data_IF_956605759254
#
_entry.id   IF_956605759254
#
_cell.length_a   1.000
_cell.length_b   1.000
_cell.length_c   1.000
_cell.angle_alpha   90.00
_cell.angle_beta   90.00
_cell.angle_gamma   90.00
#
_symmetry.space_group_name_H-M   'P 1'
#
loop_
_entity.id
_entity.type
_entity.pdbx_description
1 polymer ?
#
# COMPACT_ATOMS: atom_id res chain seq x y z
N UNK A 1 12.95 -19.02 -24.22
CA UNK A 1 11.89 -18.32 -23.39
C UNK A 1 12.22 -17.24 -23.11
N UNK A 2 11.79 -16.38 -23.07
CA UNK A 2 11.97 -14.89 -21.97
C UNK A 2 11.01 -14.91 -21.05
N UNK A 3 12.31 -14.20 -19.72
CA UNK A 3 11.52 -14.74 -18.55
C UNK A 3 10.64 -12.92 -17.98
N UNK A 4 9.80 -12.79 -17.45
CA UNK A 4 9.26 -11.51 -16.84
C UNK A 4 10.07 -11.01 -15.73
N UNK A 5 9.80 -9.90 -15.34
CA UNK A 5 10.69 -9.51 -14.42
C UNK A 5 10.53 -10.31 -12.87
N UNK A 6 9.20 -10.90 -12.72
CA UNK A 6 8.59 -11.58 -11.11
C UNK A 6 9.40 -13.20 -11.92
N UNK A 7 9.35 -13.43 -13.08
CA UNK A 7 10.11 -14.92 -13.15
C UNK A 7 11.55 -14.75 -12.53
N UNK A 8 12.49 -13.65 -13.45
CA UNK A 8 13.66 -13.31 -12.86
C UNK A 8 14.44 -13.43 -11.49
N UNK A 9 13.53 -12.83 -10.36
CA UNK A 9 13.76 -12.87 -9.08
C UNK A 9 13.23 -13.75 -8.58
N UNK A 10 11.98 -14.81 -9.17
CA UNK A 10 11.69 -15.84 -8.18
C UNK A 10 12.72 -16.76 -8.93
N UNK A 11 13.51 -17.18 -9.98
CA UNK A 11 14.57 -17.61 -10.11
C UNK A 11 15.82 -17.27 -9.61
N UNK A 12 16.31 -16.16 -9.51
CA UNK A 12 17.18 -16.01 -8.09
C UNK A 12 17.44 -16.91 -7.28
N UNK A 13 15.89 -16.54 -6.69
CA UNK A 13 16.21 -16.47 -4.76
C UNK A 13 15.43 -18.38 -5.06
N UNK A 14 15.01 -19.20 -6.00
CA UNK A 14 15.33 -20.68 -6.04
C UNK A 14 16.61 -21.04 -6.71
N UNK A 15 17.34 -20.59 -7.06
CA UNK A 15 19.31 -20.78 -7.77
C UNK A 15 18.54 -21.44 -9.04
N UNK A 16 17.73 -21.36 -9.76
CA UNK A 16 17.33 -22.20 -11.01
C UNK A 16 18.10 -21.15 -12.38
N UNK A 17 18.50 -21.83 -13.52
CA UNK A 17 18.74 -20.65 -14.05
C UNK A 17 17.26 -20.12 -15.04
N UNK A 18 16.14 -20.50 -14.77
CA UNK A 18 14.96 -20.24 -15.67
C UNK A 18 14.00 -20.54 -15.15
N UNK A 19 12.84 -19.62 -14.56
CA UNK A 19 11.28 -20.41 -14.25
C UNK A 19 10.23 -20.38 -15.44
N UNK A 20 9.16 -20.53 -15.01
CA UNK A 20 7.80 -20.73 -16.14
C UNK A 20 6.86 -21.09 -15.18
N UNK A 21 5.98 -20.26 -15.12
CA UNK A 21 4.47 -19.88 -15.28
C UNK A 21 4.08 -21.08 -14.64
N UNK A 22 3.42 -21.12 -13.45
CA UNK A 22 2.68 -22.52 -12.96
C UNK A 22 4.02 -23.57 -12.50
N UNK A 23 5.27 -22.92 -12.54
CA UNK A 23 6.43 -23.89 -11.81
C UNK A 23 5.97 -23.70 -10.15
N UNK A 24 6.09 -24.94 -9.72
CA UNK A 24 6.34 -25.28 -8.13
C UNK A 24 7.98 -24.95 -7.54
N UNK A 25 8.12 -23.88 -6.85
CA UNK A 25 9.68 -23.09 -6.19
C UNK A 25 9.32 -23.19 -4.65
N UNK A 26 10.65 -23.52 -4.42
CA UNK A 26 11.10 -22.83 -2.94
C UNK A 26 12.12 -21.49 -2.87
N UNK A 27 11.56 -20.63 -2.81
CA UNK A 27 12.35 -19.44 -2.75
C UNK A 27 13.18 -18.80 -1.48
N UNK A 28 14.31 -18.53 -1.79
CA UNK A 28 15.11 -17.92 -0.42
C UNK A 28 14.25 -16.43 -0.15
N UNK A 29 14.00 -16.19 1.01
CA UNK A 29 13.70 -15.00 1.46
C UNK A 29 14.35 -13.94 1.69
N UNK A 30 14.54 -12.65 1.73
CA UNK A 30 15.28 -11.16 1.75
C UNK A 30 14.35 -10.78 2.80
N UNK A 31 13.23 -10.50 2.87
CA UNK A 31 12.42 -10.06 3.96
C UNK A 31 10.96 -11.14 4.10
N UNK A 32 10.64 -10.72 5.54
CA UNK A 32 9.46 -11.36 6.23
C UNK A 32 8.95 -10.28 7.48
N UNK A 33 8.00 -10.04 6.84
CA UNK A 33 7.35 -8.61 7.64
C UNK A 33 5.82 -8.85 8.49
N UNK A 34 5.55 -8.29 9.21
CA UNK A 34 4.40 -8.53 10.15
C UNK A 34 4.15 -7.31 10.70
N UNK A 35 2.58 -7.31 11.24
CA UNK A 35 2.32 -6.04 11.98
C UNK A 35 1.67 -6.71 13.22
N UNK A 36 1.35 -5.68 14.02
CA UNK A 36 0.40 -6.13 15.39
C UNK A 36 -1.20 -6.69 15.50
N UNK A 37 -1.67 -6.83 14.57
CA UNK A 37 -2.60 -7.65 13.78
C UNK A 37 -2.59 -9.53 13.78
N UNK A 38 -1.02 -9.64 12.96
CA UNK A 38 -0.95 -10.60 12.13
C UNK A 38 0.71 -11.28 12.75
N UNK A 39 1.56 -10.58 13.21
CA UNK A 39 2.15 -11.27 13.98
C UNK A 39 1.81 -11.64 15.14
N UNK A 40 0.84 -11.67 15.96
CA UNK A 40 0.49 -12.36 17.55
C UNK A 40 0.29 -13.96 17.10
N UNK A 41 -0.42 -13.86 15.57
CA UNK A 41 -0.86 -15.02 15.24
C UNK A 41 0.50 -16.00 14.49
N UNK A 42 0.93 -15.00 13.99
CA UNK A 42 2.19 -15.77 13.26
C UNK A 42 3.47 -16.75 14.64
N UNK A 43 3.30 -15.65 15.55
CA UNK A 43 4.16 -16.22 16.99
C UNK A 43 3.98 -17.85 17.39
N UNK A 44 2.56 -17.40 17.51
CA UNK A 44 1.66 -18.98 17.98
C UNK A 44 1.92 -19.93 17.57
N UNK A 45 1.80 -19.79 15.87
CA UNK A 45 2.18 -20.52 15.36
C UNK A 45 3.76 -21.50 15.22
N UNK A 46 4.31 -20.15 15.36
CA UNK A 46 6.33 -20.36 15.34
C UNK A 46 6.49 -21.14 16.70
N UNK A 47 5.71 -21.05 17.82
CA UNK A 47 6.09 -21.51 18.85
C UNK A 47 5.47 -22.91 19.20
N UNK A 48 4.10 -23.19 18.33
CA UNK A 48 3.40 -24.40 18.31
C UNK A 48 3.85 -25.56 17.14
N UNK A 49 4.91 -24.72 16.79
CA UNK A 49 5.58 -25.83 15.34
C UNK A 49 7.45 -26.43 16.03
N UNK A 50 7.28 -25.35 17.36
CA UNK A 50 8.51 -25.93 18.27
C UNK A 50 9.81 -24.89 17.56
N UNK A 51 9.43 -23.90 16.42
CA UNK A 51 10.72 -23.31 16.39
C UNK A 51 11.81 -22.41 17.23
N UNK A 52 12.99 -22.15 17.41
CA UNK A 52 13.38 -21.88 18.63
C UNK A 52 14.17 -20.85 18.60
N UNK A 53 14.49 -20.18 17.12
CA UNK A 53 15.13 -19.28 16.67
C UNK A 53 14.61 -19.00 14.74
N UNK A 54 14.75 -17.61 14.42
CA UNK A 54 14.30 -16.92 13.77
C UNK A 54 15.39 -17.01 12.46
N UNK A 55 15.51 -17.30 11.11
CA UNK A 55 16.10 -17.70 9.99
C UNK A 55 17.63 -16.07 10.25
N UNK A 56 17.04 -14.86 10.50
CA UNK A 56 17.68 -13.90 10.52
C UNK A 56 17.19 -12.79 11.13
N UNK A 57 17.86 -12.29 12.06
CA UNK A 57 17.08 -11.28 12.89
C UNK A 57 17.07 -9.77 12.37
N UNK A 58 17.52 -9.52 11.46
CA UNK A 58 18.30 -8.27 10.76
C UNK A 58 16.91 -8.40 9.08
N UNK A 59 16.61 -9.51 8.89
CA UNK A 59 15.43 -9.29 8.16
C UNK A 59 13.59 -9.80 8.36
N UNK A 60 13.76 -10.62 9.31
CA UNK A 60 12.81 -10.66 10.13
C UNK A 60 12.41 -8.62 10.90
N UNK A 61 11.10 -8.12 10.12
CA UNK A 61 10.63 -6.53 10.59
C UNK A 61 9.43 -7.29 11.20
N UNK A 62 9.28 -6.54 12.24
CA UNK A 62 7.59 -6.29 13.11
C UNK A 62 7.21 -4.57 12.97
N UNK A 63 6.34 -4.19 12.95
CA UNK A 63 5.98 -2.77 12.58
C UNK A 63 4.58 -2.95 13.90
N UNK A 64 4.72 -1.99 14.50
CA UNK A 64 3.03 -2.29 15.29
C UNK A 64 2.55 -0.74 14.45
N UNK A 65 1.62 -0.92 14.09
CA UNK A 65 0.96 0.30 12.92
C UNK A 65 -0.60 0.28 12.81
N UNK A 66 -1.62 -0.72 13.19
CA UNK A 66 -2.64 -0.93 13.16
C UNK A 66 -3.09 -0.21 14.41
N UNK A 67 -2.41 -0.60 16.05
CA UNK A 67 -3.79 0.16 17.11
C UNK A 67 -2.76 0.25 17.97
N UNK A 68 -1.86 1.15 17.61
CA UNK A 68 -0.90 2.10 18.66
C UNK A 68 -0.93 3.48 18.19
N UNK A 69 -0.93 3.91 19.32
CA UNK A 69 -0.64 3.73 20.48
C UNK A 69 -2.05 2.92 20.79
N UNK A 70 -2.18 1.95 21.66
CA UNK A 70 -3.25 1.02 21.86
C UNK A 70 -4.67 1.08 22.55
N UNK A 71 -5.83 0.99 21.27
CA UNK A 71 -6.94 1.79 21.42
C UNK A 71 -7.83 0.53 22.74
N UNK A 72 -6.89 -0.18 23.41
CA UNK A 72 -7.38 -1.70 24.19
C UNK A 72 -7.00 -2.36 25.17
N UNK A 73 -7.30 -3.13 25.61
CA UNK A 73 -6.87 -4.27 26.67
C UNK A 73 -6.04 -5.19 25.72
N UNK A 74 -7.24 -5.41 24.86
CA UNK A 74 -6.57 -6.59 23.84
C UNK A 74 -5.53 -6.59 22.71
N UNK A 75 -5.56 -5.03 22.42
CA UNK A 75 -4.73 -4.41 21.20
C UNK A 75 -3.25 -4.32 22.05
N UNK A 76 -3.05 -3.95 23.11
CA UNK A 76 -2.22 -3.62 24.55
C UNK A 76 -1.37 -4.53 24.41
N UNK A 77 -1.98 -5.82 24.27
CA UNK A 77 -1.76 -7.68 24.90
C UNK A 77 -1.14 -8.21 23.26
N UNK A 78 -1.32 -7.57 22.47
CA UNK A 78 -1.04 -8.53 21.01
C UNK A 78 0.62 -6.99 20.98
N UNK A 79 0.56 -5.90 21.25
CA UNK A 79 1.57 -4.83 20.80
C UNK A 79 2.95 -6.12 22.10
N UNK A 80 2.25 -6.07 23.33
CA UNK A 80 3.09 -6.81 24.16
C UNK A 80 3.68 -8.46 23.53
N UNK A 81 3.49 -8.76 23.10
CA UNK A 81 3.39 -10.61 22.64
C UNK A 81 4.53 -10.19 21.38
N UNK A 82 4.12 -8.86 20.82
CA UNK A 82 5.28 -8.79 19.66
C UNK A 82 6.88 -8.12 20.34
N UNK A 83 6.68 -7.01 20.89
CA UNK A 83 7.80 -6.87 22.08
C UNK A 83 8.36 -7.83 22.59
N UNK A 84 8.10 -8.65 23.13
CA UNK A 84 8.50 -10.19 23.57
C UNK A 84 9.23 -10.93 22.84
N UNK A 85 8.57 -11.17 21.61
CA UNK A 85 9.21 -11.77 20.92
C UNK A 85 10.48 -11.30 20.00
N UNK A 86 10.25 -9.88 19.52
CA UNK A 86 11.29 -8.94 19.57
C UNK A 86 12.23 -9.20 20.06
N UNK A 87 12.30 -8.85 21.49
CA UNK A 87 13.21 -9.19 22.92
C UNK A 87 13.96 -10.23 22.86
N UNK A 88 13.36 -11.00 22.22
CA UNK A 88 13.83 -13.04 22.68
C UNK A 88 14.44 -13.39 21.65
N UNK A 89 14.38 -12.85 20.52
CA UNK A 89 14.94 -13.42 19.23
C UNK A 89 15.79 -12.31 18.86
N UNK A 90 15.90 -11.05 19.56
CA UNK A 90 16.81 -9.73 19.45
C UNK A 90 16.96 -9.17 18.06
N UNK A 91 15.21 -9.01 17.15
CA UNK A 91 14.76 -8.72 15.90
C UNK A 91 15.18 -7.06 16.10
N UNK A 92 15.99 -6.50 14.93
CA UNK A 92 16.61 -5.41 14.87
C UNK A 92 15.79 -4.26 14.12
N UNK A 93 14.63 -4.97 13.22
CA UNK A 93 14.11 -4.26 12.99
C UNK A 93 12.71 -4.09 13.32
N UNK A 94 12.34 -3.73 14.56
CA UNK A 94 11.29 -3.59 15.49
C UNK A 94 11.07 -2.01 15.52
N UNK A 95 9.67 -2.00 15.11
CA UNK A 95 8.81 -0.53 14.92
C UNK A 95 7.93 -0.28 16.06
N UNK A 96 7.49 0.64 17.05
CA UNK A 96 6.89 1.11 17.94
C UNK A 96 6.37 2.30 18.77
N UNK A 97 5.76 2.25 19.20
CA UNK A 97 5.69 4.39 19.04
C UNK A 97 6.92 5.17 19.60
N UNK A 98 6.43 5.86 18.80
CA UNK A 98 7.72 7.19 18.49
C UNK A 98 8.91 6.87 17.29
N UNK A 99 8.93 5.87 16.89
CA UNK A 99 9.35 5.56 15.51
C UNK A 99 8.49 4.61 14.56
N UNK A 100 7.28 4.29 14.66
CA UNK A 100 5.94 4.16 14.33
C UNK A 100 5.69 4.45 12.46
N UNK A 101 5.17 3.62 11.75
CA UNK A 101 4.64 4.46 10.85
C UNK A 101 3.80 3.21 10.04
N UNK A 102 3.07 3.79 9.39
CA UNK A 102 2.11 2.51 8.21
C UNK A 102 3.86 1.52 7.58
N UNK A 103 3.06 -0.03 7.74
CA UNK A 103 4.68 -0.62 7.76
C UNK A 103 4.63 -0.55 6.11
N UNK A 104 4.08 -0.45 5.33
CA UNK A 104 3.93 -0.27 3.57
C UNK A 104 4.69 1.17 3.37
N UNK A 105 4.43 2.04 3.96
CA UNK A 105 5.15 3.37 3.65
C UNK A 105 6.57 3.69 4.34
N UNK A 106 6.68 2.93 6.02
CA UNK A 106 7.73 2.72 6.73
C UNK A 106 9.20 2.16 6.09
N UNK A 107 8.78 0.46 6.02
CA UNK A 107 9.95 -0.27 5.04
C UNK A 107 10.50 0.23 4.34
N UNK A 108 10.12 1.03 2.93
CA UNK A 108 10.87 1.89 1.90
C UNK A 108 11.36 2.59 2.40
N UNK A 109 10.57 3.74 2.90
CA UNK A 109 11.07 5.00 3.56
C UNK A 109 12.72 4.48 4.48
N UNK A 110 13.03 3.64 4.94
CA UNK A 110 13.77 3.57 5.95
C UNK A 110 14.76 2.88 5.02
N UNK A 111 14.53 2.31 3.65
CA UNK A 111 15.41 1.10 3.01
C UNK A 111 15.49 0.09 3.30
N UNK A 112 15.12 -0.60 4.44
CA UNK A 112 14.78 -1.99 4.37
C UNK A 112 14.37 -2.61 3.40
N UNK A 113 13.25 -2.63 2.39
CA UNK A 113 13.00 -3.22 1.14
C UNK A 113 13.98 -2.48 -0.03
N UNK A 114 14.03 -3.26 -1.16
CA UNK A 114 14.95 -2.95 -1.93
C UNK A 114 14.64 -3.85 -3.54
N UNK A 115 15.62 -3.46 -4.72
CA UNK A 115 14.82 -4.20 -6.02
C UNK A 115 15.45 -4.96 -5.90
N UNK A 116 15.13 -6.06 -6.43
CA UNK A 116 15.26 -7.54 -6.53
C UNK A 116 14.82 -8.29 -5.44
N UNK A 117 14.83 -7.50 -4.22
CA UNK A 117 14.27 -8.89 -3.26
C UNK A 117 12.96 -9.90 -3.50
N UNK A 118 12.77 -11.05 -2.89
CA UNK A 118 11.69 -11.51 -2.49
C UNK A 118 11.21 -11.50 -1.08
N UNK A 119 9.96 -10.71 -1.27
CA UNK A 119 9.60 -10.59 0.42
C UNK A 119 8.00 -11.18 0.39
N UNK A 120 7.78 -11.68 1.80
CA UNK A 120 6.66 -12.22 2.31
C UNK A 120 6.08 -11.32 3.33
N UNK A 121 5.18 -11.18 3.70
CA UNK A 121 4.00 -10.16 4.55
C UNK A 121 2.95 -10.74 5.04
N UNK A 122 2.25 -10.80 6.29
CA UNK A 122 1.26 -11.48 6.96
C UNK A 122 0.41 -10.06 7.09
N UNK A 123 0.53 -9.32 5.81
CA UNK A 123 -0.54 -8.34 5.55
C UNK A 123 -0.38 -8.52 3.90
N UNK A 124 -2.33 -7.18 3.81
CA UNK A 124 -2.25 -7.93 2.41
C UNK A 124 -1.81 -7.31 1.15
N UNK A 125 -1.43 -6.05 1.78
CA UNK A 125 -0.60 -4.98 0.80
C UNK A 125 0.74 -5.15 0.80
N UNK A 126 1.31 -6.27 1.16
CA UNK A 126 2.93 -6.44 1.23
C UNK A 126 3.26 -6.23 -0.66
N UNK A 127 2.45 -6.32 -1.43
CA UNK A 127 2.92 -6.03 -2.37
C UNK A 127 3.32 -4.75 -3.23
N UNK A 128 3.46 -3.74 -2.22
CA UNK A 128 3.59 -2.36 -2.31
C UNK A 128 5.15 -2.27 -2.95
N UNK A 129 5.86 -3.03 -2.70
CA UNK A 129 6.98 -2.91 -3.00
C UNK A 129 7.92 -3.64 -4.05
N UNK A 130 6.77 -3.59 -5.10
CA UNK A 130 7.05 -4.32 -6.24
C UNK A 130 7.42 -2.34 -6.86
N UNK A 131 6.73 -1.60 -6.06
CA UNK A 131 7.44 -0.59 -7.02
C UNK A 131 8.77 0.00 -6.54
N UNK A 132 9.40 -0.33 -5.90
CA UNK A 132 10.62 -0.30 -5.71
C UNK A 132 11.91 -1.66 -6.60
N UNK A 133 10.72 -2.19 -7.38
CA UNK A 133 11.30 -3.31 -8.14
C UNK A 133 11.77 -4.60 -7.31
N UNK A 134 10.60 -5.43 -6.53
CA UNK A 134 11.07 -6.30 -5.13
C UNK A 134 9.83 -7.29 -6.14
N UNK A 135 10.06 -8.60 -5.96
CA UNK A 135 9.30 -9.58 -5.95
C UNK A 135 8.45 -9.80 -4.24
N UNK A 136 7.14 -8.89 -4.00
CA UNK A 136 6.70 -8.97 -2.60
C UNK A 136 5.12 -9.20 -2.85
N UNK A 137 4.93 -10.15 -1.81
CA UNK A 137 3.62 -10.63 -1.72
C UNK A 137 2.65 -10.81 -0.07
N UNK A 138 1.99 -10.92 -0.10
CA UNK A 138 1.04 -11.38 1.44
C UNK A 138 0.45 -12.63 1.23
N UNK A 139 1.19 -12.97 2.85
CA UNK A 139 0.93 -14.59 3.03
C UNK A 139 -0.18 -14.67 4.27
N UNK A 140 -0.46 -15.56 5.12
CA UNK A 140 -0.75 -16.45 5.97
C UNK A 140 -0.15 -15.94 6.38
N UNK A 141 -0.41 -15.98 8.45
CA UNK A 141 0.27 -16.08 9.63
C UNK A 141 1.36 -17.30 9.41
N UNK A 142 0.53 -18.40 9.12
CA UNK A 142 1.63 -19.65 8.92
C UNK A 142 2.56 -19.41 8.58
N UNK A 143 2.29 -18.95 7.09
CA UNK A 143 3.35 -18.94 6.60
C UNK A 143 4.31 -18.05 6.54
N UNK A 144 4.15 -16.86 6.97
CA UNK A 144 5.03 -15.79 7.45
C UNK A 144 6.01 -16.54 8.98
N UNK A 145 5.11 -17.47 9.76
CA UNK A 145 5.97 -18.31 11.04
C UNK A 145 6.99 -19.14 10.73
N UNK A 146 6.56 -19.74 9.73
CA UNK A 146 7.56 -20.51 8.82
C UNK A 146 8.77 -19.68 8.26
N UNK A 147 8.24 -18.95 7.69
CA UNK A 147 9.16 -17.41 7.00
C UNK A 147 10.03 -17.28 7.94
N UNK A 148 9.49 -16.79 9.00
CA UNK A 148 10.51 -16.31 10.00
C UNK A 148 11.84 -17.42 10.58
N UNK A 149 11.27 -18.67 11.01
CA UNK A 149 11.88 -19.74 11.19
C UNK A 149 13.27 -20.16 10.15
N UNK A 150 12.51 -20.53 8.62
CA UNK A 150 13.31 -20.84 7.45
C UNK A 150 13.96 -19.89 6.57
N UNK A 151 13.68 -18.21 6.59
CA UNK A 151 14.19 -17.72 5.47
C UNK A 151 13.68 -18.15 3.98
N UNK A 152 12.28 -19.11 3.94
CA UNK A 152 12.38 -19.95 2.62
C UNK A 152 10.92 -20.00 2.31
N UNK A 153 10.29 -19.44 1.53
CA UNK A 153 8.90 -19.89 1.22
C UNK A 153 8.83 -20.46 0.02
N UNK A 154 7.47 -21.30 -0.63
CA UNK A 154 7.12 -22.09 -1.51
C UNK A 154 6.18 -21.23 -2.05
N UNK A 155 6.45 -21.14 -3.67
CA UNK A 155 5.59 -20.46 -4.79
C UNK A 155 5.36 -21.33 -5.65
N UNK A 156 3.50 -21.00 -6.29
CA UNK A 156 3.72 -21.43 -7.54
C UNK A 156 4.20 -19.88 -8.18
N UNK A 157 4.63 -20.50 -9.16
CA UNK A 157 5.43 -18.80 -10.18
C UNK A 157 3.99 -18.02 -10.87
N UNK A 158 4.05 -17.08 -10.94
CA UNK A 158 2.77 -16.21 -11.39
C UNK A 158 2.77 -15.80 -12.82
N UNK A 159 1.70 -16.43 -13.27
CA UNK A 159 1.85 -15.68 -15.01
C UNK A 159 1.89 -14.10 -14.85
N UNK A 160 1.84 -13.46 -15.95
CA UNK A 160 2.42 -12.23 -15.87
C UNK A 160 1.06 -11.35 -17.14
N UNK A 161 0.57 -10.35 -16.24
CA UNK A 161 -0.32 -9.59 -17.09
C UNK A 161 1.22 -8.25 -17.10
N UNK A 162 0.70 -7.56 -18.35
CA UNK A 162 1.82 -6.77 -19.37
C UNK A 162 0.67 -5.83 -18.81
N UNK A 163 1.04 -4.16 -18.18
CA UNK A 163 0.03 -3.01 -18.22
C UNK A 163 1.13 -2.26 -18.99
N UNK A 164 0.83 -1.61 -19.70
CA UNK A 164 1.80 -0.66 -20.83
C UNK A 164 0.94 0.61 -20.41
N UNK A 165 1.69 1.26 -19.61
CA UNK A 165 1.01 2.83 -19.41
C UNK A 165 1.86 3.60 -20.98
N UNK A 166 1.21 4.62 -21.49
CA UNK A 166 1.63 5.54 -22.43
C UNK A 166 0.99 6.94 -21.90
N UNK A 167 1.95 7.86 -22.58
CA UNK A 167 1.53 9.35 -22.63
C UNK A 167 1.88 9.80 -21.19
N UNK A 168 2.04 10.83 -20.54
CA UNK A 168 2.07 11.52 -19.06
C UNK A 168 0.83 11.41 -18.21
N UNK A 169 1.04 11.51 -17.35
CA UNK A 169 0.09 11.48 -15.92
C UNK A 169 -0.23 13.27 -16.19
N UNK A 170 -1.14 13.33 -16.36
CA UNK A 170 -1.91 15.42 -16.03
C UNK A 170 -2.46 15.07 -14.47
N UNK A 171 -1.45 16.04 -13.60
CA UNK A 171 -2.01 16.29 -12.25
C UNK A 171 -3.81 16.97 -12.51
N UNK A 172 -4.50 17.32 -11.21
CA UNK A 172 -4.12 16.35 -10.32
C UNK A 172 -4.77 14.81 -10.61
N UNK A 173 -4.54 14.00 -11.50
CA UNK A 173 -4.64 12.78 -11.59
C UNK A 173 -3.79 12.24 -10.80
N UNK A 174 -3.34 10.78 -10.37
CA UNK A 174 -2.45 10.60 -9.47
C UNK A 174 -2.45 8.98 -9.50
N UNK A 175 -1.57 8.62 -9.05
CA UNK A 175 -1.42 6.81 -9.01
C UNK A 175 -2.72 6.12 -8.30
N UNK A 176 -3.38 6.94 -8.11
CA UNK A 176 -4.68 6.17 -6.91
C UNK A 176 -5.59 6.19 -8.54
N UNK A 177 -5.71 7.19 -8.99
CA UNK A 177 -6.49 7.56 -10.15
C UNK A 177 -6.04 6.47 -11.21
N UNK A 178 -4.49 5.97 -11.79
CA UNK A 178 -4.44 4.86 -12.66
C UNK A 178 -4.59 3.58 -12.50
N UNK A 179 -4.46 3.10 -10.89
CA UNK A 179 -4.95 1.66 -10.81
C UNK A 179 -6.50 1.66 -10.09
N UNK A 180 -7.30 2.65 -9.73
CA UNK A 180 -8.75 2.70 -9.59
C UNK A 180 -9.35 2.71 -11.05
N UNK A 181 -8.39 2.98 -11.98
CA UNK A 181 -8.78 2.82 -13.49
C UNK A 181 -8.84 1.69 -13.81
N UNK A 182 -7.43 1.18 -13.77
CA UNK A 182 -7.10 -0.44 -13.99
C UNK A 182 -8.12 -1.92 -13.56
N UNK A 183 -8.43 -1.54 -12.05
CA UNK A 183 -9.32 -2.06 -11.20
C UNK A 183 -10.89 -2.29 -12.00
N UNK A 184 -11.18 -1.08 -12.45
CA UNK A 184 -12.32 -0.57 -12.88
C UNK A 184 -12.66 -1.37 -14.24
N UNK A 185 -11.10 -1.66 -15.08
CA UNK A 185 -11.21 -2.19 -16.43
C UNK A 185 -11.39 -3.51 -16.30
N UNK A 186 -10.63 -4.42 -15.34
CA UNK A 186 -10.08 -6.11 -15.37
C UNK A 186 -11.11 -6.49 -14.26
N UNK A 187 -11.30 -5.64 -13.25
CA UNK A 187 -12.52 -6.35 -12.39
C UNK A 187 -11.67 -6.75 -11.15
N UNK A 188 -11.74 -6.70 -9.84
CA UNK A 188 -11.33 -7.30 -8.77
C UNK A 188 -10.83 -8.60 -9.04
N UNK A 189 -10.66 -9.39 -9.76
CA UNK A 189 -10.30 -10.65 -10.13
C UNK A 189 -9.46 -10.85 -11.27
N UNK A 190 -9.50 -10.08 -12.05
CA UNK A 190 -9.37 -9.66 -13.29
C UNK A 190 -7.43 -10.00 -13.19
N UNK A 191 -6.84 -10.13 -12.48
CA UNK A 191 -5.55 -10.30 -12.30
C UNK A 191 -4.96 -11.74 -11.26
N UNK A 192 -6.47 -12.45 -10.99
CA UNK A 192 -5.73 -13.55 -9.80
C UNK A 192 -4.70 -14.41 -9.63
N UNK A 193 -4.09 -14.19 -8.58
CA UNK A 193 -3.15 -14.85 -8.72
C UNK A 193 -2.21 -14.93 -9.85
N UNK A 194 -1.95 -13.27 -10.56
CA UNK A 194 -0.93 -13.08 -11.64
C UNK A 194 -0.13 -12.40 -10.58
N UNK A 195 1.04 -11.60 -11.78
CA UNK A 195 1.77 -10.74 -11.74
C UNK A 195 1.21 -9.59 -12.38
N UNK A 196 1.65 -8.47 -12.11
CA UNK A 196 0.76 -6.95 -12.88
C UNK A 196 2.60 -6.40 -13.28
N UNK A 197 2.84 -6.15 -14.59
CA UNK A 197 4.06 -5.56 -14.58
C UNK A 197 3.89 -4.71 -15.25
N UNK A 198 3.91 -3.09 -14.89
CA UNK A 198 3.80 -1.85 -15.49
C UNK A 198 4.94 -1.19 -16.10
N UNK A 199 4.59 -1.22 -16.99
CA UNK A 199 5.98 -0.86 -18.47
C UNK A 199 5.58 0.35 -19.81
N UNK A 200 6.74 0.85 -19.95
CA UNK A 200 5.81 1.83 -21.68
C UNK A 200 6.76 3.16 -20.76
N UNK A 201 6.63 3.93 -21.52
CA UNK A 201 6.69 5.28 -21.72
C UNK A 201 6.50 6.08 -20.49
N UNK A 202 4.98 6.19 -20.53
CA UNK A 202 4.21 6.97 -19.06
C UNK A 202 4.92 6.58 -18.24
N UNK A 203 5.20 5.31 -17.81
CA UNK A 203 6.15 4.96 -16.15
C UNK A 203 7.00 6.08 -15.89
N UNK A 204 7.74 6.65 -17.08
CA UNK A 204 8.82 8.23 -16.72
C UNK A 204 7.73 9.12 -15.88
N UNK A 205 6.26 9.28 -16.17
CA UNK A 205 5.82 10.42 -15.17
C UNK A 205 5.19 10.33 -14.65
N UNK A 206 5.55 9.08 -13.81
CA UNK A 206 4.41 8.62 -12.50
C UNK A 206 6.33 8.63 -11.50
N UNK A 207 5.61 9.46 -10.39
CA UNK A 207 6.83 9.80 -9.11
C UNK A 207 6.79 8.36 -8.35
N UNK A 208 8.08 8.01 -7.37
CA UNK A 208 7.38 6.92 -6.68
C UNK A 208 6.32 7.12 -5.40
N UNK A 209 5.67 8.06 -5.09
CA UNK A 209 4.65 7.78 -4.51
C UNK A 209 3.22 7.11 -5.77
N UNK A 210 3.29 7.48 -6.59
CA UNK A 210 2.67 6.91 -7.48
C UNK A 210 2.13 5.33 -7.74
N UNK A 211 4.26 5.07 -7.85
CA UNK A 211 4.42 3.78 -7.89
C UNK A 211 3.71 2.89 -6.67
N UNK A 212 4.36 3.38 -6.21
CA UNK A 212 3.62 2.60 -4.86
C UNK A 212 2.35 2.41 -4.24
N UNK A 213 1.61 3.56 -4.46
CA UNK A 213 0.28 3.44 -4.29
C UNK A 213 -0.63 2.48 -5.34
N UNK A 214 -0.24 2.61 -6.78
CA UNK A 214 -0.32 1.34 -8.36
C UNK A 214 -0.10 -0.37 -7.75
N UNK A 215 1.39 -0.30 -6.76
CA UNK A 215 1.45 -1.42 -6.62
C UNK A 215 0.95 -2.05 -4.93
N UNK A 216 0.73 -1.15 -4.18
CA UNK A 216 -0.58 -1.40 -2.71
C UNK A 216 -1.40 -1.85 -3.30
N UNK A 217 -1.94 -1.45 -4.68
CA UNK A 217 -3.55 -1.48 -4.66
C UNK A 217 -3.49 -3.08 -6.11
N UNK A 218 -2.60 -3.24 -6.18
CA UNK A 218 -2.72 -4.27 -7.14
C UNK A 218 -3.50 -5.42 -7.30
N UNK A 219 -3.25 -6.22 -5.52
CA UNK A 219 -4.33 -6.76 -4.73
C UNK A 219 -5.43 -6.84 -4.62
N UNK A 220 -6.11 -5.33 -5.39
CA UNK A 220 -7.45 -5.46 -5.06
C UNK A 220 -7.76 -6.04 -6.89
N UNK A 221 -7.02 -6.13 -7.21
CA UNK A 221 -7.35 -6.92 -8.80
C UNK A 221 -7.21 -8.42 -8.43
N UNK A 222 -6.81 -8.78 -7.30
CA UNK A 222 -6.30 -10.29 -7.36
C UNK A 222 -4.73 -10.93 -7.17
N UNK A 223 -3.94 -10.10 -7.77
CA UNK A 223 -2.82 -10.19 -7.96
C UNK A 223 -1.73 -10.15 -6.85
N UNK A 224 -1.11 -11.07 -7.11
CA UNK A 224 0.11 -11.51 -6.21
C UNK A 224 1.06 -10.26 -6.07
N UNK A 225 1.14 -9.62 -6.73
CA UNK A 225 2.23 -8.28 -6.86
C UNK A 225 1.79 -7.50 -8.10
N UNK A 226 2.11 -5.99 -7.68
CA UNK A 226 2.40 -5.08 -9.01
C UNK A 226 3.50 -5.15 -9.33
N UNK A 227 4.65 -4.53 -9.82
CA UNK A 227 5.67 -4.58 -10.14
C UNK A 227 6.36 -3.46 -11.30
N UNK A 228 6.87 -2.46 -11.23
CA UNK A 228 7.71 -1.17 -11.81
C UNK A 228 9.00 -1.91 -11.55
N UNK A 229 9.60 -1.20 -13.35
CA UNK A 229 11.23 -1.55 -13.61
C UNK A 229 11.75 -0.46 -12.99
N UNK A 230 13.29 -0.70 -12.43
CA UNK A 230 13.70 0.25 -12.08
C UNK A 230 14.77 0.90 -13.01
N UNK A 231 14.47 2.16 -12.81
CA UNK A 231 14.58 3.35 -13.47
C UNK A 231 15.26 4.50 -12.83
N UNK A 232 15.67 5.72 -13.44
CA UNK A 232 16.47 6.34 -12.73
C UNK A 232 15.50 7.31 -11.83
N UNK A 233 14.12 7.09 -11.52
CA UNK A 233 13.38 7.52 -10.36
C UNK A 233 13.25 6.50 -9.35
N UNK A 234 13.83 5.24 -9.43
CA UNK A 234 14.00 4.08 -8.71
C UNK A 234 15.24 4.16 -7.75
N UNK A 235 16.00 4.23 -8.98
CA UNK A 235 17.67 4.44 -8.18
C UNK A 235 17.67 5.66 -7.24
N UNK A 236 17.09 7.10 -8.17
CA UNK A 236 17.30 8.16 -7.41
C UNK A 236 16.40 7.94 -5.67
N UNK A 237 15.70 7.34 -5.58
CA UNK A 237 14.53 7.03 -4.21
C UNK A 237 15.59 5.81 -3.49
N UNK A 238 16.08 4.89 -4.00
CA UNK A 238 17.25 4.29 -3.16
C UNK A 238 18.32 4.64 -2.97
N UNK A 239 18.90 5.52 -3.49
CA UNK A 239 19.90 5.83 -3.28
C UNK A 239 20.23 6.53 -1.67
N UNK A 240 20.72 6.42 -0.97
CA UNK A 240 21.19 6.55 0.68
C UNK A 240 20.00 6.42 1.63
N UNK A 241 18.88 5.61 1.18
CA UNK A 241 17.65 5.32 1.70
C UNK A 241 18.44 3.22 2.13
N UNK A 242 18.57 2.42 0.65
CA UNK A 242 18.98 1.26 1.05
C UNK A 242 19.64 0.96 1.70
N UNK A 243 19.85 -0.43 2.51
CA UNK A 243 20.97 -0.78 3.40
C UNK A 243 21.30 -2.10 2.78
N UNK A 244 21.00 -2.26 2.23
CA UNK A 244 21.98 -3.61 1.02
C UNK A 244 21.96 -3.27 -0.60
N UNK A 245 23.13 -3.73 -0.21
CA UNK A 245 23.12 -3.93 -2.17
C UNK A 245 21.70 -4.16 -3.10
N UNK A 246 21.66 -4.31 -4.06
CA UNK A 246 20.30 -4.46 -4.67
C UNK A 246 21.21 -4.96 -6.44
N UNK A 247 19.61 -5.49 -7.17
CA UNK A 247 19.92 -5.92 -8.16
C UNK A 247 18.69 -5.59 -9.23
N UNK A 248 18.76 -4.82 -10.59
CA UNK A 248 17.81 -4.65 -11.86
C UNK A 248 17.76 -5.94 -12.02
N UNK A 249 15.85 -6.27 -12.11
CA UNK A 249 15.56 -6.98 -13.28
C UNK A 249 14.50 -6.45 -13.84
N UNK A 250 15.10 -6.76 -15.45
CA UNK A 250 14.09 -6.41 -16.47
C UNK A 250 13.56 -7.16 -17.08
N UNK A 251 12.28 -6.88 -17.87
CA UNK A 251 11.85 -8.32 -18.25
C UNK A 251 12.65 -8.76 -19.98
N UNK A 252 12.77 -9.79 -20.33
CA UNK A 252 13.38 -9.97 -21.50
C UNK A 252 12.59 -9.43 -22.79
N UNK A 253 13.08 -9.52 -23.88
CA UNK A 253 11.91 -8.93 -25.06
C UNK A 253 11.04 -9.74 -25.60
N UNK A 254 11.60 -10.98 -25.53
CA UNK A 254 10.67 -12.68 -25.61
C UNK A 254 9.59 -12.98 -24.74
N UNK A 255 9.95 -12.58 -23.50
CA UNK A 255 9.05 -12.52 -22.57
C UNK A 255 7.48 -12.95 -22.95
N UNK A 256 7.11 -13.41 -22.04
CA UNK A 256 5.59 -14.25 -22.56
C UNK A 256 4.32 -13.90 -21.71
N UNK A 257 3.07 -12.99 -21.83
CA UNK A 257 2.23 -12.27 -20.67
C UNK A 257 0.87 -12.71 -21.53
N UNK A 258 0.17 -13.16 -20.24
CA UNK A 258 -1.17 -14.01 -20.83
C UNK A 258 -1.93 -12.83 -21.02
N UNK A 259 -1.73 -11.72 -21.15
CA UNK A 259 -2.33 -10.85 -22.14
C UNK A 259 -1.60 -9.36 -21.88
N UNK A 260 -2.07 -8.51 -22.52
CA UNK A 260 -1.63 -6.85 -22.09
C UNK A 260 -2.70 -5.60 -21.98
N UNK A 261 -2.61 -5.12 -21.17
CA UNK A 261 -4.03 -4.03 -20.73
C UNK A 261 -2.94 -2.60 -21.10
N UNK A 262 -3.74 -1.71 -22.19
CA UNK A 262 -3.04 -0.55 -22.01
C UNK A 262 -3.47 0.48 -21.26
N UNK A 263 -2.90 1.88 -20.96
CA UNK A 263 -3.75 2.70 -20.15
C UNK A 263 -3.12 4.38 -20.75
N UNK A 264 -3.98 4.64 -21.27
CA UNK A 264 -3.54 6.21 -21.59
C UNK A 264 -3.09 7.51 -20.38
N UNK A 265 -2.11 7.56 -20.25
CA UNK A 265 -2.38 8.35 -18.67
C UNK A 265 -2.61 10.19 -18.90
N UNK A 266 -2.50 10.52 -20.39
CA UNK A 266 -3.28 11.34 -20.86
C UNK A 266 -4.97 11.80 -20.77
N UNK A 267 -5.62 10.91 -21.10
CA UNK A 267 -6.96 10.57 -20.72
C UNK A 267 -7.50 10.49 -19.66
N UNK A 268 -6.63 10.42 -18.64
CA UNK A 268 -7.00 10.06 -17.03
C UNK A 268 -8.00 11.21 -16.59
N UNK A 269 -8.98 10.87 -15.62
CA UNK A 269 -9.48 12.08 -15.21
C UNK A 269 -9.48 11.50 -14.06
N UNK A 270 -9.66 12.76 -13.00
CA UNK A 270 -10.05 12.02 -11.04
C UNK A 270 -11.05 11.05 -10.73
N UNK A 271 -10.86 9.85 -10.45
CA UNK A 271 -11.23 8.72 -10.10
C UNK A 271 -11.93 8.51 -8.81
N UNK A 272 -13.13 7.98 -8.71
CA UNK A 272 -13.43 7.46 -7.32
C UNK A 272 -14.25 6.12 -7.82
N UNK A 273 -13.99 5.05 -6.43
CA UNK A 273 -14.57 3.73 -6.75
C UNK A 273 -15.84 4.18 -5.58
N UNK A 274 -16.76 3.62 -6.41
CA UNK A 274 -18.04 3.42 -5.40
C UNK A 274 -18.33 2.38 -4.69
N UNK A 275 -18.86 2.39 -3.40
CA UNK A 275 -19.27 0.97 -2.38
C UNK A 275 -20.66 0.10 -3.19
N UNK A 276 -19.94 -1.26 -3.30
CA UNK A 276 -19.03 -2.05 -1.94
C UNK A 276 -17.60 -2.62 -2.63
N UNK A 277 -17.09 -2.67 -3.83
CA UNK A 277 -16.39 -2.86 -4.66
C UNK A 277 -15.11 -2.08 -4.91
N UNK A 278 -13.78 -2.21 -5.20
CA UNK A 278 -13.03 -1.32 -5.53
C UNK A 278 -13.20 -1.13 -7.39
N UNK A 279 -13.66 -1.89 -7.83
CA UNK A 279 -14.00 -1.92 -9.57
C UNK A 279 -15.20 -1.40 -9.69
N UNK A 280 -16.00 -0.58 -8.81
CA UNK A 280 -17.02 0.08 -8.84
C UNK A 280 -16.50 1.44 -9.43
N UNK A 281 -15.79 1.92 -10.17
CA UNK A 281 -15.19 3.13 -10.80
C UNK A 281 -16.10 3.88 -11.91
N UNK A 282 -16.33 5.06 -11.11
CA UNK A 282 -16.80 6.05 -11.40
C UNK A 282 -16.18 7.59 -12.17
N UNK A 283 -16.21 8.78 -12.93
CA UNK A 283 -15.10 9.79 -12.56
C UNK A 283 -15.99 10.80 -11.17
N UNK A 284 -15.01 11.54 -10.90
CA UNK A 284 -15.29 12.56 -9.50
C UNK A 284 -16.54 13.53 -9.76
N UNK A 285 -16.45 14.13 -10.90
CA UNK A 285 -17.78 14.88 -11.54
C UNK A 285 -18.76 13.84 -11.49
N UNK A 286 -18.90 12.66 -11.59
CA UNK A 286 -20.52 12.13 -11.54
C UNK A 286 -20.81 11.90 -10.22
N UNK A 287 -20.31 12.06 -9.16
CA UNK A 287 -20.86 12.11 -7.73
C UNK A 287 -21.43 13.62 -7.27
N UNK A 288 -21.35 14.28 -7.70
CA UNK A 288 -22.35 15.67 -7.58
C UNK A 288 -22.92 15.58 -6.11
N UNK A 289 -23.44 14.72 -6.46
CA UNK A 289 -24.85 14.89 -5.84
C UNK A 289 -25.03 13.97 -4.31
N UNK A 290 -23.95 13.11 -4.11
CA UNK A 290 -23.65 12.14 -3.22
C UNK A 290 -22.85 12.85 -2.10
N UNK A 291 -23.79 12.93 -1.12
CA UNK A 291 -23.53 14.12 0.33
C UNK A 291 -22.25 13.46 0.74
N UNK A 292 -21.72 13.73 1.80
CA UNK A 292 -20.42 13.02 2.86
C UNK A 292 -20.59 13.64 4.39
N UNK A 293 -20.56 12.43 4.63
CA UNK A 293 -20.07 12.38 6.38
C UNK A 293 -18.69 12.71 6.84
N UNK A 294 -17.68 11.83 6.07
CA UNK A 294 -16.57 11.92 6.51
C UNK A 294 -15.49 12.12 5.44
N UNK A 295 -14.11 12.24 5.57
CA UNK A 295 -12.87 12.19 4.71
C UNK A 295 -11.93 11.34 5.75
N UNK A 296 -10.90 10.73 4.67
CA UNK A 296 -9.67 10.15 5.16
C UNK A 296 -8.58 9.97 4.34
N UNK A 297 -7.70 11.01 5.07
CA UNK A 297 -6.70 10.99 3.76
C UNK A 297 -5.18 10.50 4.43
N UNK A 298 -4.68 9.37 4.03
CA UNK A 298 -3.59 8.59 4.51
C UNK A 298 -3.43 7.32 3.76
N UNK A 299 -3.09 6.42 5.19
CA UNK A 299 -2.85 5.03 4.71
C UNK A 299 -1.23 4.48 4.11
N UNK A 300 -1.42 3.12 3.44
CA UNK A 300 -0.45 2.97 3.44
C UNK A 300 -0.18 2.93 1.31
N UNK A 301 -1.47 3.52 0.96
CA UNK A 301 -1.61 4.09 0.05
C UNK A 301 -1.52 5.14 -0.62
N UNK A 302 -2.03 5.93 0.75
CA UNK A 302 -1.87 7.54 0.15
C UNK A 302 -1.34 8.42 1.33
N UNK A 303 -0.24 7.85 2.30
CA UNK A 303 -0.14 9.02 3.45
C UNK A 303 1.38 9.33 2.98
N UNK A 304 1.69 10.13 2.36
CA UNK A 304 3.42 10.19 2.03
C UNK A 304 3.44 11.67 1.97
N UNK A 305 4.35 11.96 2.09
CA UNK A 305 4.15 13.90 2.03
C UNK A 305 3.80 14.66 0.77
N UNK A 306 3.87 13.72 -0.68
CA UNK A 306 3.29 14.52 -1.87
C UNK A 306 2.04 14.04 -1.96
N UNK A 307 1.38 13.00 -1.15
CA UNK A 307 -0.70 12.91 -0.56
C UNK A 307 -1.15 14.11 0.15
N UNK A 308 0.07 14.24 1.28
CA UNK A 308 -0.23 15.73 2.49
C UNK A 308 -0.02 17.02 1.69
N UNK A 309 0.92 16.57 0.49
CA UNK A 309 1.05 18.25 -0.37
C UNK A 309 -0.03 18.74 -1.47
N UNK A 310 -0.90 16.88 -1.45
CA UNK A 310 -1.98 17.37 -3.18
C UNK A 310 -3.47 17.71 -1.88
N UNK A 311 -3.32 16.86 -0.58
CA UNK A 311 -4.34 17.41 0.43
C UNK A 311 -4.49 19.14 0.73
N UNK A 312 -2.97 19.13 1.25
CA UNK A 312 -2.59 20.64 1.20
C UNK A 312 -2.92 22.01 0.11
N UNK A 313 -2.56 21.51 -0.74
CA UNK A 313 -2.70 22.60 -1.86
C UNK A 313 -4.22 22.71 -2.02
N UNK A 314 -5.14 21.94 -1.89
CA UNK A 314 -6.85 22.15 -1.68
C UNK A 314 -7.27 22.95 -0.79
N UNK A 315 -6.92 22.50 0.36
CA UNK A 315 -7.59 22.93 1.80
C UNK A 315 -6.78 24.39 2.43
N UNK A 316 -5.70 24.49 1.96
CA UNK A 316 -4.98 25.76 2.27
C UNK A 316 -5.99 27.27 2.31
N UNK A 317 -6.06 27.41 3.46
CA UNK A 317 -6.99 29.45 3.98
C UNK A 317 -8.19 28.71 3.49
N UNK A 318 -8.97 27.45 2.94
CA UNK A 318 -10.15 27.57 3.26
C UNK A 318 -10.68 26.78 4.41
N UNK A 319 -11.93 26.39 4.39
CA UNK A 319 -12.38 25.49 5.56
C UNK A 319 -13.26 24.13 5.24
N UNK A 320 -13.53 22.94 5.74
CA UNK A 320 -14.56 21.99 5.16
C UNK A 320 -16.00 22.74 5.18
N UNK A 321 -17.01 21.56 4.63
CA UNK A 321 -17.97 21.87 4.95
C UNK A 321 -18.68 21.25 5.93
N UNK A 322 -19.80 22.64 6.74
CA UNK A 322 -20.24 22.06 7.90
C UNK A 322 -21.06 20.55 8.03
N UNK A 323 -20.71 19.73 8.95
CA UNK A 323 -21.25 18.32 9.21
C UNK A 323 -19.90 17.46 8.60
N UNK A 324 -19.03 17.74 8.05
CA UNK A 324 -17.83 16.98 7.38
C UNK A 324 -16.74 16.86 8.61
N UNK A 325 -16.25 15.45 8.82
CA UNK A 325 -14.93 14.98 9.87
C UNK A 325 -13.56 15.02 9.06
N UNK A 326 -13.09 15.55 8.80
CA UNK A 326 -11.59 15.82 8.24
C UNK A 326 -10.80 14.85 8.93
N UNK A 327 -10.45 13.73 8.36
CA UNK A 327 -9.44 13.39 9.50
C UNK A 327 -7.95 12.85 8.40
N UNK A 328 -7.05 13.41 9.01
CA UNK A 328 -5.58 13.78 8.17
C UNK A 328 -4.52 12.51 8.88
N UNK A 329 -3.95 11.23 8.20
CA UNK A 329 -3.13 10.44 8.70
C UNK A 329 -1.50 10.73 7.78
N UNK A 330 -0.81 11.33 8.15
CA UNK A 330 0.72 11.01 7.55
C UNK A 330 1.00 9.42 7.90
N UNK A 331 1.48 9.06 7.14
CA UNK A 331 2.15 7.37 6.72
C UNK A 331 3.00 7.35 8.38
N UNK A 332 3.83 8.17 8.05
CA UNK A 332 5.18 8.20 9.20
C UNK A 332 5.40 8.90 10.49
N UNK A 333 6.67 8.81 10.80
CA UNK A 333 6.61 10.08 11.85
C UNK A 333 7.52 10.81 11.35
N UNK A 334 8.43 10.64 10.25
CA UNK A 334 8.58 11.26 9.70
C UNK A 334 7.96 12.19 8.77
N UNK A 335 7.32 12.33 7.76
CA UNK A 335 6.34 12.08 7.18
C UNK A 335 5.28 13.14 8.06
N UNK A 336 5.20 12.97 9.63
CA UNK A 336 4.40 14.27 10.81
C UNK A 336 5.18 14.92 10.90
N UNK A 337 6.17 14.75 11.26
CA UNK A 337 7.52 15.79 11.19
C UNK A 337 7.29 16.94 9.85
N UNK A 338 7.37 16.15 8.90
CA UNK A 338 7.70 17.51 7.97
C UNK A 338 6.58 18.16 7.23
N UNK A 339 5.33 17.44 7.65
CA UNK A 339 4.33 17.96 8.00
C UNK A 339 4.05 19.18 8.59
N UNK A 340 4.85 19.04 10.07
CA UNK A 340 4.64 20.19 11.19
C UNK A 340 5.45 21.42 10.62
N UNK A 341 6.54 20.92 9.82
CA UNK A 341 7.58 21.62 9.30
C UNK A 341 7.57 22.23 8.09
N UNK A 342 6.63 22.01 7.23
CA UNK A 342 6.17 23.01 6.11
C UNK A 342 4.47 23.16 6.53
N UNK A 343 4.48 23.14 7.73
CA UNK A 343 3.29 24.03 8.00
C UNK A 343 1.51 23.76 7.60
N UNK A 344 2.00 21.85 6.88
CA UNK A 344 0.96 21.67 6.22
C UNK A 344 -0.20 21.62 7.35
N UNK A 345 0.40 20.74 8.47
CA UNK A 345 -0.45 19.82 9.86
C UNK A 345 -1.51 21.69 10.49
N UNK A 346 -0.93 22.72 10.35
CA UNK A 346 -1.43 24.03 10.69
C UNK A 346 -2.53 24.07 10.09
N UNK A 347 -2.24 24.41 8.35
CA UNK A 347 -3.42 24.19 7.51
C UNK A 347 -4.37 23.60 7.33
N UNK A 348 -4.25 22.25 7.98
CA UNK A 348 -4.88 21.21 7.91
C UNK A 348 -6.32 21.34 9.26
N UNK A 349 -5.36 21.86 10.21
CA UNK A 349 -6.44 22.13 11.86
C UNK A 349 -7.33 23.45 11.31
N UNK A 350 -6.50 24.16 10.53
CA UNK A 350 -6.93 25.23 10.52
C UNK A 350 -8.40 24.73 9.05
N UNK A 351 -8.25 24.54 8.32
CA UNK A 351 -9.56 24.01 7.71
C UNK A 351 -10.11 23.43 8.54
N UNK A 352 -10.21 23.11 9.95
CA UNK A 352 -11.75 22.21 10.11
C UNK A 352 -11.03 20.18 10.71
N UNK A 353 -9.52 20.04 9.94
CA UNK A 353 -9.28 18.68 10.14
C UNK A 353 -8.67 18.52 11.17
N UNK A 354 -8.79 17.10 11.90
CA UNK A 354 -7.74 16.55 13.02
C UNK A 354 -6.59 15.92 12.27
N UNK A 355 -5.60 15.85 12.80
CA UNK A 355 -4.12 15.74 12.42
C UNK A 355 -4.10 14.12 13.45
N UNK A 356 -3.50 12.74 12.51
CA UNK A 356 -3.74 11.95 13.84
C UNK A 356 -2.32 11.49 13.66
N UNK A 357 -1.53 10.85 14.44
CA UNK A 357 -0.43 10.16 14.92
C UNK A 357 -0.70 8.69 13.37
N UNK A 358 0.68 8.48 12.70
CA UNK A 358 0.65 7.76 11.86
C UNK A 358 -0.18 6.31 12.24
N UNK A 359 -1.09 5.89 11.88
CA UNK A 359 -2.14 4.25 11.63
C UNK A 359 -2.37 3.88 10.54
N UNK A 360 -2.61 2.67 10.87
CA UNK A 360 -3.35 2.07 9.28
C UNK A 360 -4.91 1.67 9.89
N UNK A 361 -5.46 2.10 11.32
CA UNK A 361 -6.07 1.94 11.89
C UNK A 361 -7.79 2.28 11.39
N UNK A 362 -8.22 3.74 10.75
CA UNK A 362 -9.35 3.58 9.98
C UNK A 362 -9.71 2.61 9.05
N UNK A 363 -8.40 2.43 8.00
CA UNK A 363 -8.72 1.77 6.77
C UNK A 363 -9.41 0.11 6.90
N UNK A 364 -9.40 -0.28 8.34
CA UNK A 364 -10.42 -1.71 8.88
C UNK A 364 -10.78 -1.03 9.52
N UNK A 365 -11.32 -0.41 10.10
CA UNK A 365 -12.27 0.32 11.28
C UNK A 365 -11.97 -0.41 12.82
N UNK A 366 -10.98 -0.39 12.53
CA UNK A 366 -10.53 -1.02 14.03
C UNK A 366 -9.69 0.09 14.86
N UNK A 367 -9.78 1.21 14.74
CA UNK A 367 -9.18 2.36 15.82
C UNK A 367 -9.79 3.48 16.05
N UNK A 368 -9.74 4.31 14.94
CA UNK A 368 -10.79 5.55 15.00
C UNK A 368 -11.14 6.25 13.84
N UNK A 369 -12.06 6.74 13.24
CA UNK A 369 -13.04 7.16 12.24
C UNK A 369 -13.91 6.08 11.57
N UNK A 370 -14.47 5.90 12.48
CA UNK A 370 -15.24 4.35 12.43
C UNK A 370 -16.40 5.45 12.30
N UNK A 371 -17.18 4.51 11.29
CA UNK A 371 -18.22 4.85 10.40
C UNK A 371 -20.13 4.27 10.95
N UNK A 372 -20.77 5.07 11.55
CA UNK A 372 -22.38 4.78 12.20
C UNK A 372 -22.99 4.37 11.03
N UNK A 373 -23.63 3.67 10.84
CA UNK A 373 -25.19 3.56 10.06
C UNK A 373 -25.37 4.61 9.09
N UNK A 374 -25.43 3.86 7.91
CA UNK A 374 -25.61 4.74 6.56
C UNK A 374 -24.82 6.71 5.98
N UNK A 375 -23.50 6.40 7.22
CA UNK A 375 -22.76 7.31 7.30
C UNK A 375 -21.54 7.12 5.77
N UNK A 376 -21.32 8.11 5.20
CA UNK A 376 -20.51 7.93 3.69
C UNK A 376 -19.04 8.81 4.30
N UNK A 377 -18.04 8.12 3.72
CA UNK A 377 -16.93 8.76 4.06
C UNK A 377 -15.71 8.28 2.35
N UNK A 378 -15.42 9.67 1.64
CA UNK A 378 -14.50 9.58 1.26
C UNK A 378 -13.29 9.70 1.65
N UNK A 379 -12.36 8.23 1.01
CA UNK A 379 -11.26 8.02 1.75
C UNK A 379 -10.16 7.59 0.74
N UNK A 380 -9.07 7.74 0.89
CA UNK A 380 -7.67 7.40 0.11
C UNK A 380 -7.42 6.21 0.68
N UNK A 381 -7.83 5.20 1.68
CA UNK A 381 -7.48 4.02 1.86
C UNK A 381 -7.53 3.41 0.66
N UNK A 382 -7.21 1.95 0.31
CA UNK A 382 -7.35 0.80 -0.29
C UNK A 382 -8.52 0.15 -0.52
N UNK A 383 -9.73 -0.13 0.28
CA UNK A 383 -11.10 -1.00 0.01
C UNK A 383 -12.05 -0.59 0.73
N UNK A 384 -13.28 -0.68 0.18
CA UNK A 384 -14.66 -0.44 0.15
C UNK A 384 -15.74 -1.29 0.74
N UNK A 385 -15.36 -2.75 0.97
CA UNK A 385 -15.94 -3.46 1.55
C UNK A 385 -17.04 -3.11 2.51
N UNK A 386 -17.97 -3.68 2.45
CA UNK A 386 -19.50 -3.94 3.35
C UNK A 386 -18.56 -4.11 4.53
N UNK A 387 -18.95 -3.03 5.33
CA UNK A 387 -18.75 -2.56 6.77
C UNK A 387 -16.90 -2.35 6.97
N UNK A 388 -15.96 -2.06 5.85
CA UNK A 388 -15.21 -2.16 6.08
C UNK A 388 -14.03 -1.14 7.09
N UNK A 389 -15.38 0.30 7.20
CA UNK A 389 -14.57 1.28 7.91
C UNK A 389 -15.33 2.03 9.39
N UNK A 390 -16.39 0.21 9.58
CA UNK A 390 -17.25 0.74 10.64
C UNK A 390 -18.44 -0.60 10.40
N UNK A 391 -19.91 0.47 10.62
CA UNK A 391 -21.16 -0.15 10.46
C UNK A 391 -21.60 -0.62 8.97
N UNK A 392 -22.00 -1.81 8.75
CA UNK A 392 -22.21 -2.80 7.58
C UNK A 392 -23.20 -1.36 6.64
N UNK A 393 -23.82 -0.94 7.12
CA UNK A 393 -24.83 -0.02 6.44
C UNK A 393 -23.85 0.89 6.39
N UNK A 394 -22.50 1.62 6.11
CA UNK A 394 -21.70 2.68 6.17
C UNK A 394 -21.09 2.41 4.31
N UNK A 395 -21.03 3.80 4.04
CA UNK A 395 -20.57 3.67 2.77
C UNK A 395 -18.66 4.37 2.55
N UNK A 396 -17.99 3.64 1.88
CA UNK A 396 -16.60 4.04 1.36
C UNK A 396 -16.54 4.20 0.29
N UNK A 397 -15.91 5.71 -0.53
CA UNK A 397 -15.75 6.17 -1.53
C UNK A 397 -14.37 5.83 -1.38
N UNK A 398 -13.50 5.35 -2.46
CA UNK A 398 -12.22 5.44 -2.35
C UNK A 398 -11.75 6.25 -3.69
N UNK A 399 -10.81 7.37 -3.48
CA UNK A 399 -10.38 8.29 -3.98
C UNK A 399 -9.10 8.99 -3.93
N UNK A 400 -8.16 9.49 -4.40
CA UNK A 400 -7.12 10.63 -4.41
C UNK A 400 -6.96 11.55 -3.20
N UNK A 401 -6.23 12.24 -3.08
CA UNK A 401 -6.17 13.03 -1.78
C UNK A 401 -6.38 14.34 -2.06
N UNK A 402 -6.80 14.67 -3.34
CA UNK A 402 -7.28 15.93 -3.80
C UNK A 402 -8.64 16.00 -4.09
N UNK A 403 -9.18 14.73 -4.53
CA UNK A 403 -10.70 14.38 -4.81
C UNK A 403 -11.22 14.25 -3.17
N UNK A 404 -10.54 13.43 -2.48
CA UNK A 404 -10.91 13.67 -0.84
C UNK A 404 -11.37 14.83 -0.39
N UNK A 405 -10.11 15.95 -0.65
CA UNK A 405 -9.95 17.09 0.25
C UNK A 405 -10.93 18.06 -0.50
N UNK A 406 -11.27 17.68 -1.87
CA UNK A 406 -11.88 18.62 -2.61
C UNK A 406 -13.40 18.48 -1.90
N UNK A 407 -13.72 17.19 -2.05
CA UNK A 407 -14.99 16.75 -1.20
C UNK A 407 -15.16 17.29 0.20
N UNK A 408 -14.53 17.00 1.28
CA UNK A 408 -14.67 17.85 1.91
C UNK A 408 -15.15 19.65 2.28
N UNK A 409 -14.42 19.80 1.14
CA UNK A 409 -14.79 21.60 1.53
C UNK A 409 -16.10 21.85 0.83
N UNK A 410 -17.01 20.86 -0.06
CA UNK A 410 -18.37 21.17 -0.06
C UNK A 410 -19.08 20.37 0.40
N UNK A 411 -18.43 18.80 0.95
CA UNK A 411 -19.82 18.32 1.73
C UNK A 411 -20.38 17.43 0.49
N UNK A 412 -19.94 16.81 -0.60
CA UNK A 412 -20.39 15.99 -1.66
C UNK A 412 -18.95 15.73 -2.72
N UNK A 413 -19.08 14.63 -2.82
CA UNK A 413 -17.75 14.31 -4.10
C UNK A 413 -17.48 14.63 -4.94
N UNK A 414 -16.51 15.14 -4.80
CA UNK A 414 -16.21 16.76 -5.89
C UNK A 414 -15.04 16.44 -6.92
N UNK A 415 -14.89 17.01 -7.88
CA UNK A 415 -14.04 17.17 -9.12
C UNK A 415 -12.90 17.73 -8.34
N UNK A 416 -11.58 17.50 -7.90
CA UNK A 416 -10.79 18.85 -7.73
C UNK A 416 -10.34 19.64 -8.25
N UNK A 417 -10.96 19.85 -9.65
CA UNK A 417 -10.48 20.58 -10.67
C UNK A 417 -11.56 21.62 -10.87
N UNK A 418 -12.59 21.57 -9.78
CA UNK A 418 -13.69 22.34 -9.38
C UNK A 418 -13.71 23.46 -8.50
N UNK A 419 -12.49 23.60 -7.13
CA UNK A 419 -12.34 23.80 -6.15
C UNK A 419 -11.48 24.48 -5.84
#
# INVERSE_FOLDING_TARGET
MGMTMTQKILAAHCGEAAVTAGQLINAQLDIVLGNDITTPVAINEFEKAGFDSVFDRTRVNIVLDHFVPNKDIKSATQSKQCRQFADKYDILNFYDVGEMGVEHALLPEKGIVTAGDCIIGAASHTCTYGAVGAFSTGVGSTDMAAGMAKGVAWFKVPAAIKVELTGAIQRPVTGKDVILHLIGEIGVSGALYKSLEFVGEGVKSLTMEDRLCICNMAIEAGAKNGIFPVDEITEAYLKGRSQRPWVKYEADPDAEYERTVTIDLTTLEPTVSYPHLPENTHLAKEGKDIKIDQIVIGSCTNGRIEDMQAAYEVLKGKHIAKGVRGIIIPATMAVYKECLLRGYTEAFIDAGCIVSTPTCGPCLGGYMGILAAGERCVSTTNRNFVGRMGHVDSEVYLASPATAAASALTGYITDPREV
#
